data_IF_675646803735
#
_entry.id   IF_675646803735
#
_cell.length_a   1.000
_cell.length_b   1.000
_cell.length_c   1.000
_cell.angle_alpha   90.00
_cell.angle_beta   90.00
_cell.angle_gamma   90.00
#
_symmetry.space_group_name_H-M   'P 1'
#
loop_
_entity.id
_entity.type
_entity.pdbx_description
1 polymer ?
#
# COMPACT_ATOMS: atom_id res chain seq x y z
N UNK A 1 -21.02 -30.36 14.58
CA UNK A 1 -21.86 -30.11 13.58
C UNK A 1 -23.48 -29.45 13.77
N UNK A 2 -23.01 -28.45 12.95
CA UNK A 2 -23.33 -26.96 13.33
C UNK A 2 -23.08 -25.80 12.46
N UNK A 3 -23.09 -25.72 11.35
CA UNK A 3 -22.59 -24.84 10.41
C UNK A 3 -23.10 -23.55 10.42
N UNK A 4 -22.69 -22.71 11.54
CA UNK A 4 -23.14 -21.07 11.89
C UNK A 4 -21.76 -20.73 10.08
N UNK A 5 -22.34 -21.64 9.07
CA UNK A 5 -22.01 -20.53 7.43
C UNK A 5 -22.33 -19.01 7.92
N UNK A 6 -21.92 -18.20 8.62
CA UNK A 6 -21.57 -16.84 8.45
C UNK A 6 -21.56 -16.56 7.52
N UNK A 7 -22.54 -16.54 6.52
CA UNK A 7 -22.23 -15.93 5.03
C UNK A 7 -21.28 -14.68 5.36
N UNK A 8 -19.75 -14.69 5.09
CA UNK A 8 -19.88 -13.29 4.51
C UNK A 8 -20.36 -12.53 3.41
N UNK A 9 -20.93 -11.80 3.84
CA UNK A 9 -21.91 -11.15 3.06
C UNK A 9 -21.38 -10.31 1.71
N UNK A 10 -20.23 -10.72 1.83
CA UNK A 10 -18.86 -10.08 0.71
C UNK A 10 -17.38 -10.68 0.94
N UNK A 11 -17.24 -12.00 0.40
CA UNK A 11 -15.92 -12.44 0.05
C UNK A 11 -14.77 -11.01 -0.16
N UNK A 12 -14.02 -10.84 0.53
CA UNK A 12 -13.26 -9.48 0.38
C UNK A 12 -12.26 -9.74 -0.74
N UNK A 13 -12.15 -9.08 -2.37
CA UNK A 13 -12.23 -8.94 -3.34
C UNK A 13 -10.51 -9.53 -3.60
N UNK A 14 -10.00 -10.44 -3.81
CA UNK A 14 -8.67 -10.59 -4.25
C UNK A 14 -7.95 -10.79 -5.48
N UNK A 15 -9.08 -10.90 -6.41
CA UNK A 15 -8.49 -11.26 -7.89
C UNK A 15 -7.27 -13.00 -8.15
N UNK A 16 -6.19 -11.81 -8.84
CA UNK A 16 -4.95 -12.81 -9.18
C UNK A 16 -4.42 -13.12 -8.09
N UNK A 17 -4.87 -12.25 -6.54
CA UNK A 17 -3.36 -11.78 -5.69
C UNK A 17 -4.09 -12.57 -4.33
N UNK A 18 -2.95 -13.64 -3.56
CA UNK A 18 -2.83 -14.24 -2.53
C UNK A 18 -3.87 -13.45 -1.34
N UNK A 19 -4.07 -12.00 -1.18
CA UNK A 19 -4.39 -11.26 -0.57
C UNK A 19 -5.12 -10.51 -1.17
N UNK A 20 -6.48 -9.55 -0.13
CA UNK A 20 -7.47 -8.26 -0.88
C UNK A 20 -6.09 -7.12 -0.86
N UNK A 21 -5.40 -7.17 -0.06
CA UNK A 21 -5.17 -6.02 0.40
C UNK A 21 -3.58 -5.45 -0.87
N UNK A 22 -3.08 -6.59 -1.80
CA UNK A 22 -2.02 -6.53 -2.40
C UNK A 22 -3.35 -6.21 -4.00
N UNK A 23 -4.13 -6.42 -4.32
CA UNK A 23 -5.41 -5.95 -5.40
C UNK A 23 -5.15 -4.80 -5.49
N UNK A 24 -5.53 -4.07 -4.00
CA UNK A 24 -5.83 -3.06 -3.76
C UNK A 24 -4.46 -1.73 -3.67
N UNK A 25 -3.71 -2.51 -3.57
CA UNK A 25 -2.39 -1.50 -3.67
C UNK A 25 -2.05 -1.52 -5.00
N UNK A 26 -2.06 -2.57 -5.65
CA UNK A 26 -1.56 -2.58 -7.39
C UNK A 26 -2.46 -1.28 -7.83
N UNK A 27 -3.61 -1.45 -7.54
CA UNK A 27 -4.63 -0.69 -8.16
C UNK A 27 -4.55 0.78 -7.91
N UNK A 28 -3.88 1.23 -6.52
CA UNK A 28 -3.73 2.38 -6.71
C UNK A 28 -2.61 2.57 -7.45
N UNK A 29 -1.58 2.07 -7.75
CA UNK A 29 -0.56 2.64 -8.36
C UNK A 29 -0.79 2.44 -9.92
N UNK A 30 -1.68 1.28 -10.15
CA UNK A 30 -2.02 1.01 -11.40
C UNK A 30 -2.89 2.94 -11.56
N UNK A 31 -3.79 3.10 -11.28
CA UNK A 31 -4.31 4.69 -10.91
C UNK A 31 -3.80 5.43 -11.32
N UNK A 32 -2.75 6.13 -10.48
CA UNK A 32 -1.56 6.98 -10.23
C UNK A 32 -1.15 7.05 -11.70
N UNK A 33 -0.44 5.47 -11.87
CA UNK A 33 0.23 5.92 -13.51
C UNK A 33 -0.69 6.11 -14.45
N UNK A 34 -2.04 6.02 -14.63
CA UNK A 34 -3.07 6.15 -15.38
C UNK A 34 -3.58 7.48 -15.05
N UNK A 35 -2.75 8.32 -14.19
CA UNK A 35 -3.13 10.12 -13.93
C UNK A 35 -4.63 9.95 -13.54
N UNK A 36 -5.44 8.86 -12.66
CA UNK A 36 -6.70 9.17 -12.54
C UNK A 36 -7.49 9.76 -13.67
N UNK A 37 -6.99 8.62 -14.91
CA UNK A 37 -8.12 9.37 -16.00
C UNK A 37 -9.45 8.38 -16.27
N UNK A 38 -10.49 9.20 -15.66
CA UNK A 38 -11.58 8.07 -16.19
C UNK A 38 -12.34 8.17 -17.30
N UNK A 39 -11.50 8.75 -18.39
CA UNK A 39 -11.89 8.32 -19.89
C UNK A 39 -11.70 6.85 -20.21
N UNK A 40 -10.57 6.47 -19.60
CA UNK A 40 -10.19 5.28 -19.95
C UNK A 40 -11.25 4.08 -18.69
N UNK A 41 -12.29 3.22 -19.27
CA UNK A 41 -12.89 2.17 -18.51
C UNK A 41 -12.21 1.16 -17.44
N UNK A 42 -10.25 1.12 -17.75
CA UNK A 42 -9.93 0.09 -16.67
C UNK A 42 -9.41 0.93 -15.31
N UNK A 43 -9.84 2.05 -15.48
CA UNK A 43 -9.35 3.14 -14.41
C UNK A 43 -10.84 2.91 -13.25
N UNK A 44 -12.42 2.50 -13.82
CA UNK A 44 -13.07 2.23 -12.42
C UNK A 44 -13.05 0.71 -12.51
N UNK A 45 -12.15 0.00 -13.67
CA UNK A 45 -11.67 -1.15 -12.92
C UNK A 45 -11.51 -1.30 -11.83
N UNK A 46 -9.90 -0.58 -11.76
CA UNK A 46 -9.21 -0.53 -10.17
C UNK A 46 -9.74 0.19 -9.63
N UNK A 47 -10.11 0.94 -9.80
CA UNK A 47 -11.01 2.06 -8.31
C UNK A 47 -12.17 0.90 -7.78
N UNK A 48 -12.46 0.05 -8.54
CA UNK A 48 -13.93 -1.03 -7.96
C UNK A 48 -13.01 -1.78 -7.23
N UNK A 49 -12.00 -2.24 -7.93
CA UNK A 49 -11.12 -3.39 -6.90
C UNK A 49 -10.59 -3.06 -5.45
N UNK A 50 -10.19 -1.22 -5.81
CA UNK A 50 -9.79 -0.47 -4.30
C UNK A 50 -10.85 -0.98 -3.39
N UNK A 51 -12.49 -0.60 -3.78
CA UNK A 51 -13.16 -0.81 -2.89
C UNK A 51 -13.66 -2.44 -2.51
N UNK A 52 -13.69 -3.27 -3.36
CA UNK A 52 -13.84 -4.51 -2.78
C UNK A 52 -13.13 -5.12 -2.53
N UNK A 53 -12.01 -4.39 -2.48
CA UNK A 53 -10.67 -5.03 -1.41
C UNK A 53 -10.73 -5.01 0.13
N UNK A 54 -11.33 -4.07 0.49
CA UNK A 54 -12.23 -3.79 1.60
C UNK A 54 -10.56 -3.52 2.60
N UNK A 55 -9.90 -3.19 2.32
CA UNK A 55 -8.65 -3.02 2.58
C UNK A 55 -8.30 -1.57 3.57
N UNK A 56 -8.22 -0.78 4.44
CA UNK A 56 -7.92 0.51 5.39
C UNK A 56 -6.67 0.87 4.16
N UNK A 57 -5.02 0.05 4.74
CA UNK A 57 -4.07 0.71 4.05
C UNK A 57 -4.23 0.52 1.86
N UNK A 58 -5.15 -0.05 1.65
CA UNK A 58 -5.16 0.47 0.45
C UNK A 58 -6.32 1.57 -0.10
N UNK A 59 -7.12 1.90 0.95
CA UNK A 59 -7.99 3.45 1.23
C UNK A 59 -6.68 4.25 1.12
N UNK A 60 -6.24 4.09 2.12
CA UNK A 60 -5.35 5.47 2.68
C UNK A 60 -3.98 5.47 1.71
N UNK A 61 -3.47 4.57 0.83
CA UNK A 61 -3.25 4.78 -0.07
C UNK A 61 -3.21 5.43 -1.20
N UNK A 62 -4.68 4.80 -1.85
CA UNK A 62 -5.13 5.31 -2.72
C UNK A 62 -5.32 7.08 -2.64
N UNK A 63 -6.02 7.47 -1.47
CA UNK A 63 -5.84 9.03 -0.82
C UNK A 63 -5.14 9.72 -0.85
N UNK A 64 -4.03 8.97 -0.30
CA UNK A 64 -2.47 9.57 -0.38
C UNK A 64 -2.28 9.99 -1.80
N UNK A 65 -2.09 9.09 -2.89
CA UNK A 65 -2.38 8.94 -4.37
C UNK A 65 -2.44 9.90 -5.03
N UNK A 66 -3.86 9.99 -4.75
CA UNK A 66 -5.09 10.94 -5.21
C UNK A 66 -4.45 12.88 -4.28
N UNK A 67 -4.07 13.02 -3.58
CA UNK A 67 -3.99 14.05 -3.20
C UNK A 67 -2.50 14.18 -3.56
N UNK A 68 -1.74 13.58 -3.47
CA UNK A 68 -0.34 13.83 -4.29
C UNK A 68 -0.12 14.14 -5.61
N UNK A 69 -1.11 13.27 -6.49
CA UNK A 69 -1.22 13.65 -7.85
C UNK A 69 -1.67 15.11 -7.85
N UNK A 70 -2.56 15.14 -7.51
CA UNK A 70 -3.26 16.57 -7.71
C UNK A 70 -2.23 17.89 -7.20
N UNK A 71 -1.73 17.77 -5.93
CA UNK A 71 -1.01 18.65 -5.37
C UNK A 71 0.34 19.05 -6.36
N UNK A 72 0.72 18.57 -6.92
CA UNK A 72 1.73 18.19 -7.93
C UNK A 72 1.19 18.86 -9.08
N UNK A 73 0.43 18.63 -9.61
CA UNK A 73 -0.29 19.40 -10.60
C UNK A 73 -0.60 21.19 -10.28
N UNK A 74 -0.71 21.47 -9.05
CA UNK A 74 -1.33 22.62 -8.47
C UNK A 74 -2.64 22.86 -8.65
N UNK A 75 -3.28 22.20 -8.38
CA UNK A 75 -4.86 21.91 -8.06
C UNK A 75 -4.88 21.87 -6.06
N UNK A 76 -6.24 22.82 -6.35
CA UNK A 76 -6.65 22.69 -4.36
C UNK A 76 -7.15 21.36 -4.16
N UNK A 77 -6.97 21.01 -2.98
CA UNK A 77 -6.68 19.49 -2.16
C UNK A 77 -8.14 19.49 -1.38
N UNK A 78 -8.41 20.59 -1.03
CA UNK A 78 -10.01 21.05 -0.49
C UNK A 78 -10.87 20.06 -0.78
N UNK A 79 -11.36 20.35 -1.87
CA UNK A 79 -12.27 19.69 -2.33
C UNK A 79 -12.16 17.84 -2.47
N UNK A 80 -10.84 17.51 -2.74
CA UNK A 80 -10.63 16.01 -2.52
C UNK A 80 -10.68 15.68 -1.05
N UNK A 81 -10.45 16.47 0.05
CA UNK A 81 -10.62 16.45 1.19
C UNK A 81 -11.96 16.03 2.06
N UNK A 82 -12.64 17.26 1.17
CA UNK A 82 -14.30 16.93 1.48
C UNK A 82 -14.77 15.81 0.87
N UNK A 83 -14.04 14.98 -0.50
CA UNK A 83 -15.22 13.87 -1.26
C UNK A 83 -14.47 12.76 0.37
N UNK A 84 -13.25 12.66 0.86
CA UNK A 84 -12.85 11.85 1.53
C UNK A 84 -13.84 11.72 3.05
N UNK A 85 -13.94 13.15 3.25
CA UNK A 85 -14.81 13.15 4.63
C UNK A 85 -16.07 12.80 4.43
N UNK A 86 -16.48 12.91 3.52
CA UNK A 86 -17.64 12.40 2.81
C UNK A 86 -17.88 10.82 2.66
N UNK A 87 -16.92 10.14 2.06
CA UNK A 87 -16.98 8.87 2.01
C UNK A 87 -16.47 8.18 3.61
N UNK A 88 -15.53 8.65 4.23
CA UNK A 88 -15.29 8.05 5.47
C UNK A 88 -16.70 8.37 6.32
N UNK A 89 -17.51 9.84 6.30
CA UNK A 89 -18.74 9.63 7.33
C UNK A 89 -19.76 8.36 6.52
N UNK A 90 -19.76 8.05 5.36
CA UNK A 90 -20.85 7.27 4.58
C UNK A 90 -20.36 5.87 5.02
N UNK A 91 -19.20 5.62 5.02
CA UNK A 91 -18.79 4.53 5.78
C UNK A 91 -18.80 4.23 6.92
N UNK A 92 -18.43 4.96 8.07
CA UNK A 92 -18.77 5.30 9.70
C UNK A 92 -20.41 4.98 9.85
N UNK A 93 -21.09 5.60 8.66
CA UNK A 93 -23.00 5.58 9.36
C UNK A 93 -23.22 4.18 8.74
N UNK A 94 -23.01 3.80 7.58
CA UNK A 94 -23.45 2.21 7.18
C UNK A 94 -22.67 1.30 8.57
N UNK A 95 -21.39 1.34 8.47
CA UNK A 95 -20.68 0.53 9.62
C UNK A 95 -21.68 0.11 10.91
N UNK A 96 -21.29 1.49 11.28
CA UNK A 96 -21.95 1.68 12.56
C UNK A 96 -23.74 0.97 13.04
N UNK A 97 -24.72 1.59 11.81
CA UNK A 97 -25.85 1.69 11.98
C UNK A 97 -26.73 0.37 10.76
N UNK A 98 -25.81 -0.59 9.65
CA UNK A 98 -26.29 -1.68 8.84
C UNK A 98 -25.88 -2.54 9.96
N UNK A 99 -26.77 -3.62 9.93
CA UNK A 99 -27.18 -4.87 11.05
C UNK A 99 -26.43 -4.59 12.30
N UNK A 100 -26.60 -3.19 12.77
CA UNK A 100 -26.73 -3.03 14.57
C UNK A 100 -25.19 -3.26 14.77
N UNK A 101 -24.23 -2.80 13.06
CA UNK A 101 -22.80 -2.74 13.46
C UNK A 101 -22.35 -4.03 13.23
N UNK A 102 -23.18 -5.32 13.28
CA UNK A 102 -22.13 -6.22 12.75
C UNK A 102 -22.29 -6.83 11.32
N UNK A 103 -21.44 -5.82 10.60
CA UNK A 103 -20.83 -5.66 9.21
C UNK A 103 -19.27 -6.33 8.87
N UNK A 104 -19.41 -5.97 7.62
CA UNK A 104 -17.73 -6.42 7.31
C UNK A 104 -17.43 -4.91 7.19
N UNK A 105 -17.88 -4.03 6.63
CA UNK A 105 -17.58 -2.65 6.99
C UNK A 105 -16.93 -2.30 8.38
N UNK A 106 -17.82 -2.47 9.46
CA UNK A 106 -17.49 -2.64 11.17
C UNK A 106 -16.23 -3.00 11.22
N UNK A 107 -16.08 -4.68 10.44
CA UNK A 107 -15.03 -5.49 11.38
C UNK A 107 -14.01 -5.21 10.17
N UNK A 108 -13.60 -5.59 9.02
CA UNK A 108 -12.65 -5.06 8.12
C UNK A 108 -12.06 -3.76 8.07
N UNK A 109 -12.96 -2.61 8.37
CA UNK A 109 -12.47 -0.61 8.62
C UNK A 109 -12.72 -0.06 9.58
N UNK A 110 -13.63 0.29 10.38
CA UNK A 110 -14.04 0.32 11.79
C UNK A 110 -13.18 0.20 13.05
N UNK A 111 -13.87 -0.70 12.79
CA UNK A 111 -13.11 -1.82 14.43
C UNK A 111 -10.86 -1.38 14.32
N UNK A 112 -9.99 -1.20 13.18
CA UNK A 112 -9.60 -1.27 12.78
C UNK A 112 -8.96 0.05 12.61
N UNK A 113 -9.58 0.98 12.85
CA UNK A 113 -9.24 2.59 13.48
C UNK A 113 -9.71 2.75 15.00
N UNK A 114 -10.03 2.19 15.67
CA UNK A 114 -10.19 2.03 17.36
C UNK A 114 -8.89 1.98 18.00
N UNK A 115 -8.63 2.90 18.31
CA UNK A 115 -6.97 3.00 19.61
C UNK A 115 -7.59 2.44 20.80
N UNK A 116 -6.96 1.46 21.35
CA UNK A 116 -7.05 0.71 22.58
C UNK A 116 -5.41 0.93 23.25
N UNK A 117 -5.76 1.22 24.69
CA UNK A 117 -4.17 1.27 25.08
C UNK A 117 -3.34 2.66 24.51
N UNK A 118 -3.48 3.78 23.52
CA UNK A 118 -2.75 4.38 22.95
C UNK A 118 -1.97 3.86 21.59
N UNK A 119 -2.87 2.11 21.59
CA UNK A 119 -2.06 1.74 20.18
C UNK A 119 -3.68 1.52 18.99
N UNK A 120 -3.18 1.83 17.73
CA UNK A 120 -4.29 1.54 16.59
C UNK A 120 -4.37 -0.07 16.22
N UNK A 121 -5.97 -0.32 17.05
CA UNK A 121 -6.18 -2.04 16.81
C UNK A 121 -5.61 -2.28 15.15
N UNK A 122 -5.73 -1.34 14.58
CA UNK A 122 -5.25 -1.86 12.98
C UNK A 122 -3.79 -1.79 12.96
N UNK A 123 -3.19 -1.56 13.50
CA UNK A 123 -0.78 -2.13 13.74
C UNK A 123 -0.73 -2.96 13.84
N UNK A 124 -1.67 -3.91 14.22
CA UNK A 124 -0.94 -5.67 13.31
C UNK A 124 -0.50 -5.90 12.22
N UNK A 125 0.47 -5.20 12.35
CA UNK A 125 1.82 -5.13 10.92
C UNK A 125 3.29 -6.25 11.28
N UNK A 126 3.19 -6.11 12.74
CA UNK A 126 4.11 -6.97 13.40
C UNK A 126 3.47 -7.91 14.29
N UNK A 127 3.87 -9.40 14.80
CA UNK A 127 3.46 -9.86 15.72
C UNK A 127 4.27 -9.59 16.84
N UNK A 128 4.09 -9.83 18.07
CA UNK A 128 4.72 -9.89 19.65
C UNK A 128 6.38 -10.67 19.58
N UNK A 129 5.96 -11.84 19.15
CA UNK A 129 7.26 -12.81 18.79
C UNK A 129 7.62 -12.15 17.46
N UNK A 130 7.75 -11.46 16.51
CA UNK A 130 8.83 -10.81 15.44
C UNK A 130 9.21 -9.73 16.42
N UNK A 131 8.59 -8.62 16.96
CA UNK A 131 8.75 -7.65 18.05
C UNK A 131 10.10 -7.76 18.83
N UNK A 132 10.13 -8.99 19.95
CA UNK A 132 11.16 -9.41 20.59
C UNK A 132 12.06 -10.20 20.27
N UNK A 133 11.82 -10.72 19.02
CA UNK A 133 13.26 -11.14 18.33
C UNK A 133 13.72 -10.25 17.64
N UNK A 134 13.26 -8.63 17.13
CA UNK A 134 13.55 -7.57 16.63
C UNK A 134 14.32 -6.77 17.22
N UNK A 135 13.80 -6.86 18.70
CA UNK A 135 14.20 -6.01 19.49
C UNK A 135 15.90 -6.33 20.04
N UNK A 136 15.68 -8.16 20.05
CA UNK A 136 16.80 -8.48 20.73
C UNK A 136 18.20 -8.30 18.98
N UNK A 137 17.75 -8.78 18.08
CA UNK A 137 18.81 -8.84 17.21
C UNK A 137 19.29 -7.01 16.83
N UNK A 138 18.17 -6.12 17.40
CA UNK A 138 18.46 -4.63 17.08
C UNK A 138 19.91 -4.52 18.68
N UNK A 139 19.89 -5.19 19.43
CA UNK A 139 20.96 -4.79 20.15
C UNK A 139 22.14 -5.72 20.53
N UNK A 140 22.20 -7.24 19.76
CA UNK A 140 23.18 -8.48 19.82
C UNK A 140 23.64 -8.82 18.75
N UNK A 141 22.53 -8.03 17.63
CA UNK A 141 22.56 -8.99 16.33
C UNK A 141 23.57 -8.45 15.11
N UNK A 142 23.80 -9.11 14.01
CA UNK A 142 24.19 -8.55 12.97
C UNK A 142 23.29 -7.45 11.83
N UNK A 143 23.60 -6.42 12.33
CA UNK A 143 22.53 -4.95 11.18
C UNK A 143 22.79 -4.99 10.08
N UNK A 144 23.98 -5.29 10.14
CA UNK A 144 24.89 -5.16 8.84
C UNK A 144 24.43 -5.78 7.24
N UNK A 145 24.40 -7.38 7.77
CA UNK A 145 23.63 -8.09 6.94
C UNK A 145 22.26 -8.86 7.18
N UNK A 146 22.01 -7.97 8.06
CA UNK A 146 20.71 -8.89 8.24
C UNK A 146 20.70 -10.20 8.91
N UNK A 147 19.16 -10.63 9.76
CA UNK A 147 19.24 -11.89 10.33
C UNK A 147 18.90 -13.26 9.29
N UNK A 148 18.92 -12.72 7.76
CA UNK A 148 19.30 -13.49 7.19
C UNK A 148 17.80 -14.90 7.08
N UNK A 149 17.83 -15.67 6.01
CA UNK A 149 16.71 -16.98 5.43
C UNK A 149 16.42 -17.67 7.19
N UNK A 150 17.34 -17.37 7.93
CA UNK A 150 16.92 -18.10 9.50
C UNK A 150 15.93 -17.44 10.28
N UNK A 151 14.97 -16.36 9.76
CA UNK A 151 14.15 -15.80 9.40
C UNK A 151 12.89 -16.58 9.45
N UNK A 152 12.98 -17.02 8.27
CA UNK A 152 11.82 -18.21 7.85
C UNK A 152 11.28 -19.53 8.87
N UNK A 153 12.78 -20.38 8.93
CA UNK A 153 12.39 -21.30 9.66
C UNK A 153 12.61 -22.32 9.03
N UNK A 154 12.16 -23.52 8.97
CA UNK A 154 12.06 -24.63 8.76
C UNK A 154 11.15 -24.50 7.57
N UNK A 155 10.32 -23.95 7.40
CA UNK A 155 8.89 -23.65 6.44
C UNK A 155 7.58 -23.57 6.99
N UNK A 156 7.81 -24.70 8.52
CA UNK A 156 6.82 -24.73 9.50
C UNK A 156 6.23 -23.61 9.71
N UNK A 157 4.89 -23.13 10.46
CA UNK A 157 4.39 -21.91 10.79
C UNK A 157 4.76 -21.24 12.06
N UNK A 158 5.39 -22.33 13.13
CA UNK A 158 5.70 -22.72 14.27
C UNK A 158 6.84 -22.10 14.43
N UNK A 159 7.79 -22.10 13.90
CA UNK A 159 9.51 -22.15 13.48
C UNK A 159 9.70 -20.58 12.69
N UNK A 160 8.22 -20.24 12.17
CA UNK A 160 8.88 -18.63 11.79
C UNK A 160 8.43 -17.71 12.20
N UNK A 161 9.44 -16.90 12.80
CA UNK A 161 9.11 -15.52 13.50
C UNK A 161 8.95 -14.58 12.57
N UNK A 162 8.51 -14.58 11.18
CA UNK A 162 7.81 -13.55 10.33
C UNK A 162 6.53 -14.06 9.83
N UNK A 163 5.80 -14.54 10.57
CA UNK A 163 4.57 -15.34 10.00
C UNK A 163 3.77 -13.89 10.67
N UNK A 164 2.50 -13.61 9.92
CA UNK A 164 1.32 -12.97 10.08
C UNK A 164 2.32 -11.32 10.08
N UNK A 165 4.06 -10.66 9.60
CA UNK A 165 4.23 -9.93 9.82
C UNK A 165 4.55 -9.23 7.97
N UNK A 166 3.88 -8.13 7.86
CA UNK A 166 4.00 -7.43 7.01
C UNK A 166 4.46 -5.50 7.12
N UNK A 167 5.31 -5.74 7.58
CA UNK A 167 5.84 -4.02 7.81
C UNK A 167 7.38 -4.06 7.41
N UNK A 168 7.50 -2.89 7.12
CA UNK A 168 9.22 -2.64 6.15
C UNK A 168 10.11 -3.26 7.91
N UNK A 169 9.81 -3.04 8.95
CA UNK A 169 10.61 -3.72 10.38
C UNK A 169 11.21 -5.24 9.29
N UNK A 170 10.42 -5.79 9.03
CA UNK A 170 10.40 -7.14 8.46
C UNK A 170 11.68 -7.51 7.54
N UNK A 171 11.09 -6.24 5.92
CA UNK A 171 12.62 -6.16 5.11
C UNK A 171 13.70 -5.75 5.92
N UNK A 172 14.02 -4.87 7.17
CA UNK A 172 15.42 -4.34 7.60
C UNK A 172 15.45 -5.33 8.23
N UNK A 173 14.57 -6.40 8.98
CA UNK A 173 15.33 -7.54 10.01
C UNK A 173 16.14 -8.40 9.02
N UNK A 174 15.43 -8.98 7.96
CA UNK A 174 15.72 -10.11 7.05
C UNK A 174 17.20 -9.08 6.25
N UNK A 175 17.16 -8.17 5.86
CA UNK A 175 18.25 -7.48 5.01
C UNK A 175 19.41 -6.78 5.38
N UNK A 176 19.31 -6.16 6.78
CA UNK A 176 19.73 -5.63 7.60
C UNK A 176 19.68 -3.86 6.50
N UNK A 177 21.14 -3.55 7.14
CA UNK A 177 21.34 -1.86 6.26
C UNK A 177 21.93 -1.88 4.86
N UNK A 178 22.81 -2.84 4.72
CA UNK A 178 23.14 -3.54 3.40
C UNK A 178 22.50 -3.77 2.48
N UNK A 179 21.50 -4.59 3.13
CA UNK A 179 20.50 -4.49 1.81
C UNK A 179 19.18 -3.49 1.56
N UNK A 180 19.01 -2.82 2.72
CA UNK A 180 18.24 -1.33 2.40
C UNK A 180 18.46 -0.67 2.04
N UNK A 181 20.15 -0.35 2.19
CA UNK A 181 20.79 0.64 1.11
C UNK A 181 20.87 0.16 -0.10
N UNK A 182 20.66 -0.60 -0.31
CA UNK A 182 20.95 -1.32 -1.67
C UNK A 182 19.76 -1.32 -2.50
N UNK A 183 18.57 -1.33 -2.01
CA UNK A 183 17.40 -1.21 -2.21
C UNK A 183 16.54 0.29 -2.39
N UNK A 184 17.05 1.16 -1.25
CA UNK A 184 16.70 3.03 -1.36
C UNK A 184 17.23 3.16 -2.32
N UNK A 185 19.15 2.80 -3.02
CA UNK A 185 19.87 3.49 -4.30
C UNK A 185 19.15 2.87 -5.29
N UNK A 186 19.02 1.84 -5.55
CA UNK A 186 18.41 1.08 -6.84
C UNK A 186 16.91 1.88 -7.33
N UNK A 187 15.87 2.34 -6.32
CA UNK A 187 14.96 2.95 -6.75
C UNK A 187 15.07 4.30 -6.85
N UNK A 188 15.99 5.05 -6.10
CA UNK A 188 16.33 6.45 -6.14
C UNK A 188 16.91 6.75 -7.31
N UNK A 189 18.34 5.60 -7.79
CA UNK A 189 18.65 5.85 -9.24
C UNK A 189 17.87 5.95 -10.58
N UNK A 190 17.06 4.79 -10.38
CA UNK A 190 15.97 4.58 -11.20
C UNK A 190 14.64 5.50 -11.10
N UNK A 191 14.63 6.73 -10.49
CA UNK A 191 13.99 8.13 -10.14
C UNK A 191 14.78 8.97 -10.84
N UNK A 192 16.21 9.46 -10.43
CA UNK A 192 16.91 10.36 -11.04
C UNK A 192 17.30 10.00 -12.55
N UNK A 193 17.13 8.51 -13.09
CA UNK A 193 17.07 8.52 -14.64
C UNK A 193 16.26 8.99 -15.11
N UNK A 194 14.78 9.21 -14.93
CA UNK A 194 13.34 9.10 -15.03
C UNK A 194 12.78 10.58 -14.40
N UNK A 195 13.75 11.34 -14.24
CA UNK A 195 12.78 12.47 -13.22
C UNK A 195 11.67 13.12 -14.07
N UNK A 196 10.66 13.33 -13.33
CA UNK A 196 9.67 14.03 -13.31
C UNK A 196 8.85 14.55 -11.91
N UNK A 197 8.06 15.88 -11.96
CA UNK A 197 7.15 16.18 -11.18
C UNK A 197 6.52 14.88 -10.81
N UNK A 198 5.12 14.18 -11.42
CA UNK A 198 4.61 13.05 -11.50
C UNK A 198 5.47 11.97 -11.11
N UNK A 199 6.79 11.16 -11.53
CA UNK A 199 7.18 10.30 -10.99
C UNK A 199 7.35 10.51 -9.86
N UNK A 200 8.01 12.15 -9.27
CA UNK A 200 8.26 12.03 -7.99
C UNK A 200 7.10 11.66 -7.21
N UNK A 201 5.98 12.09 -7.33
CA UNK A 201 4.93 11.59 -6.55
C UNK A 201 4.92 10.40 -6.80
N UNK A 202 4.70 9.70 -7.46
CA UNK A 202 4.79 8.19 -7.96
C UNK A 202 5.41 7.26 -7.22
N UNK A 203 6.55 8.18 -6.91
CA UNK A 203 8.49 7.29 -6.05
C UNK A 203 7.76 7.41 -4.81
N UNK A 204 7.29 8.33 -3.92
CA UNK A 204 6.97 8.28 -2.98
C UNK A 204 5.44 7.74 -2.38
N UNK A 205 4.86 7.31 -3.23
CA UNK A 205 3.29 6.04 -3.15
C UNK A 205 3.80 5.05 -2.94
N UNK A 206 4.76 4.92 -3.91
CA UNK A 206 5.67 3.66 -3.94
C UNK A 206 6.69 3.20 -2.83
N UNK A 207 7.13 4.06 -2.29
CA UNK A 207 7.65 4.05 -0.99
C UNK A 207 6.72 3.61 0.23
N UNK A 208 5.67 4.45 0.20
CA UNK A 208 4.76 4.67 1.04
C UNK A 208 3.97 2.92 1.19
N UNK A 209 3.74 2.38 0.09
CA UNK A 209 3.42 1.48 -0.54
C UNK A 209 4.26 0.52 0.19
N UNK A 210 5.67 0.05 0.05
CA UNK A 210 6.28 -0.41 0.83
C UNK A 210 6.26 -0.91 1.75
N UNK A 211 6.29 0.57 2.99
CA UNK A 211 6.39 1.11 4.68
C UNK A 211 5.19 -0.18 5.12
N UNK A 212 3.84 -0.38 4.11
CA UNK A 212 3.14 -0.96 4.73
C UNK A 212 2.92 -2.60 4.81
N UNK A 213 3.68 -2.59 3.58
CA UNK A 213 2.86 -3.96 3.19
C UNK A 213 4.69 -5.35 2.88
N UNK A 214 5.87 -4.73 2.81
CA UNK A 214 7.47 -5.32 2.60
C UNK A 214 7.39 -5.61 1.46
N UNK A 215 7.40 -5.39 0.26
CA UNK A 215 7.32 -6.39 -0.97
C UNK A 215 8.81 -5.59 -1.61
N UNK A 216 9.55 -4.90 -1.31
CA UNK A 216 10.49 -4.27 -2.66
C UNK A 216 11.36 -4.93 -2.83
N UNK A 217 11.50 -6.23 -3.16
CA UNK A 217 11.79 -6.99 -3.68
C UNK A 217 11.20 -7.55 -4.96
N UNK A 218 9.95 -7.98 -4.94
CA UNK A 218 8.95 -8.87 -5.75
C UNK A 218 9.16 -8.40 -6.58
N UNK A 219 9.42 -8.97 -7.65
CA UNK A 219 9.84 -8.52 -9.43
C UNK A 219 8.21 -7.87 -10.01
N UNK A 220 7.29 -7.90 -9.46
CA UNK A 220 6.13 -7.43 -10.43
C UNK A 220 5.85 -5.71 -9.76
N UNK A 221 6.55 -5.60 -8.77
CA UNK A 221 6.25 -4.22 -7.97
C UNK A 221 7.19 -3.29 -8.23
N UNK A 222 8.60 -3.97 -8.55
CA UNK A 222 10.17 -3.62 -9.43
C UNK A 222 9.54 -3.29 -11.12
N UNK A 223 8.90 -3.87 -11.71
CA UNK A 223 8.47 -3.59 -12.97
C UNK A 223 7.45 -2.40 -13.63
N UNK A 224 6.61 -2.50 -12.16
CA UNK A 224 5.41 -1.80 -11.54
C UNK A 224 5.96 -0.18 -11.81
N UNK A 225 7.18 -0.24 -10.99
CA UNK A 225 7.56 0.99 -10.83
C UNK A 225 8.59 1.59 -11.76
N UNK A 226 9.07 0.61 -12.65
CA UNK A 226 10.69 0.89 -13.81
C UNK A 226 9.10 1.58 -14.82
N UNK A 227 8.55 1.06 -15.24
CA UNK A 227 7.31 1.21 -15.90
C UNK A 227 6.10 2.11 -15.66
N UNK A 228 5.67 2.63 -14.66
CA UNK A 228 5.29 3.74 -14.37
C UNK A 228 6.42 5.12 -14.41
N UNK A 229 7.28 4.79 -13.36
CA UNK A 229 8.37 6.14 -13.90
C UNK A 229 8.30 6.95 -15.12
N UNK A 230 8.74 5.75 -16.16
CA UNK A 230 9.07 5.73 -17.39
C UNK A 230 8.04 6.29 -17.65
N UNK A 231 6.77 5.76 -17.81
CA UNK A 231 5.38 6.33 -18.67
C UNK A 231 4.74 8.11 -18.36
N UNK A 232 5.24 7.75 -16.91
CA UNK A 232 4.98 9.27 -16.27
C UNK A 232 6.28 10.68 -16.67
N UNK A 233 7.00 10.21 -17.19
CA UNK A 233 8.85 10.84 -17.56
C UNK A 233 8.15 11.23 -19.19
N UNK A 234 7.84 10.47 -20.00
CA UNK A 234 7.51 10.30 -21.13
C UNK A 234 6.22 11.32 -21.73
N UNK A 235 5.45 10.95 -20.98
CA UNK A 235 3.87 11.93 -20.81
C UNK A 235 4.20 13.50 -20.46
N UNK A 236 5.12 13.51 -19.74
CA UNK A 236 5.51 15.06 -19.00
C UNK A 236 6.07 15.75 -20.39
N UNK A 237 7.10 15.00 -20.67
CA UNK A 237 7.69 15.75 -22.01
C UNK A 237 6.67 15.98 -23.69
N UNK A 238 6.00 15.13 -23.87
CA UNK A 238 4.78 15.32 -24.58
C UNK A 238 4.57 16.42 -24.81
N UNK A 239 3.56 16.22 -23.37
CA UNK A 239 3.08 17.42 -23.20
C UNK A 239 3.61 19.31 -23.47
N UNK A 240 4.80 18.91 -22.60
CA UNK A 240 5.70 20.10 -22.98
C UNK A 240 5.95 20.64 -24.39
N UNK A 241 6.04 19.51 -25.27
CA UNK A 241 6.56 20.03 -27.09
C UNK A 241 5.04 20.39 -27.52
N UNK A 242 4.09 19.68 -27.15
CA UNK A 242 2.94 20.21 -27.98
C UNK A 242 2.30 21.75 -27.66
N UNK A 243 2.70 22.32 -26.11
CA UNK A 243 2.20 23.86 -26.12
C UNK A 243 3.75 24.33 -25.96
N UNK A 244 4.93 23.80 -26.49
CA UNK A 244 5.89 24.99 -27.75
C UNK A 244 5.54 25.11 -28.87
N UNK A 245 3.92 23.90 -29.71
CA UNK A 245 4.17 23.97 -30.75
C UNK A 245 2.66 24.98 -31.21
N UNK A 246 2.13 25.17 -29.79
CA UNK A 246 0.99 25.72 -30.23
C UNK A 246 1.08 27.52 -29.66
N UNK A 247 2.25 27.73 -29.88
CA UNK A 247 2.66 28.89 -29.50
C UNK A 247 3.44 29.59 -31.02
#
# INVERSE_FOLDING_TARGET
MGADNMFEILPRFCGMFLEPGHVGSTSCLLLYINKFNFKNKSNYIYLLSIIFSLSLAAYCLFFIGLCLYFYLRGKDLFKYLLILAVFAGVFTYIGLNYNRGNNVINEKILSRLIITDGELSGDNRTSMVFDKYYDNWLKHGDIFNGYGRKAYGDGNATSNILHGCASFKRFFFINGIIGTVLICLLYLCLYLRYRSKQGFGFFLVVIICNMIRDYPYRLMWMFLFVLGITVLYTSNKVGYIESLNDK
#
